data_IF_464905534077
#
_entry.id   IF_464905534077
#
_cell.length_a   1.000
_cell.length_b   1.000
_cell.length_c   1.000
_cell.angle_alpha   90.00
_cell.angle_beta   90.00
_cell.angle_gamma   90.00
#
_symmetry.space_group_name_H-M   'P 1'
#
loop_
_entity.id
_entity.type
_entity.pdbx_description
1 polymer ?
#
# COMPACT_ATOMS: atom_id res chain seq x y z
N UNK A 1 77.92 -29.31 -8.11
CA UNK A 1 77.27 -29.50 -6.86
C UNK A 1 75.76 -30.10 -6.76
N UNK A 2 75.07 -30.86 -6.21
CA UNK A 2 73.76 -31.91 -6.71
C UNK A 2 72.60 -31.15 -6.76
N UNK A 3 71.50 -32.13 -7.52
CA UNK A 3 70.24 -31.52 -8.25
C UNK A 3 69.23 -31.95 -6.28
N UNK A 4 68.35 -31.08 -6.31
CA UNK A 4 67.20 -31.37 -5.34
C UNK A 4 65.76 -31.33 -6.22
N UNK A 5 65.08 -32.58 -6.42
CA UNK A 5 63.90 -33.40 -6.23
C UNK A 5 62.13 -32.37 -6.58
N UNK A 6 62.10 -32.93 -7.58
CA UNK A 6 60.48 -32.79 -8.06
C UNK A 6 59.95 -33.80 -7.33
N UNK A 7 58.37 -32.47 -6.95
CA UNK A 7 57.35 -33.37 -6.18
C UNK A 7 56.32 -33.13 -6.67
N UNK A 8 55.54 -34.27 -7.43
CA UNK A 8 54.86 -34.74 -8.28
C UNK A 8 53.34 -34.48 -6.98
N UNK A 9 52.46 -33.19 -7.57
CA UNK A 9 51.73 -33.26 -6.92
C UNK A 9 50.17 -34.04 -7.65
N UNK A 10 50.04 -35.52 -7.46
CA UNK A 10 49.01 -36.01 -7.62
C UNK A 10 47.16 -35.49 -7.24
N UNK A 11 47.21 -35.59 -8.43
CA UNK A 11 45.52 -34.86 -8.49
C UNK A 11 44.44 -36.07 -8.09
N UNK A 12 44.11 -35.73 -7.01
CA UNK A 12 42.80 -36.56 -6.21
C UNK A 12 41.57 -36.10 -6.95
N UNK A 13 41.21 -36.46 -8.60
CA UNK A 13 39.97 -36.66 -8.73
C UNK A 13 38.61 -37.69 -8.01
N UNK A 14 38.04 -36.73 -6.69
CA UNK A 14 36.90 -37.14 -6.27
C UNK A 14 35.85 -37.31 -7.49
N UNK A 15 35.52 -38.19 -7.77
CA UNK A 15 33.87 -38.84 -8.90
C UNK A 15 33.15 -38.61 -6.99
N UNK A 16 32.32 -37.62 -7.37
CA UNK A 16 31.14 -37.43 -6.24
C UNK A 16 29.71 -38.37 -7.45
N UNK A 17 29.57 -39.52 -7.04
CA UNK A 17 28.46 -40.19 -7.41
C UNK A 17 27.47 -39.78 -6.34
N UNK A 18 26.42 -39.11 -7.52
CA UNK A 18 25.00 -38.75 -7.26
C UNK A 18 24.27 -39.80 -7.03
N UNK A 19 23.65 -39.84 -5.47
CA UNK A 19 22.43 -40.31 -5.19
C UNK A 19 21.38 -40.52 -6.11
N UNK A 20 21.09 -41.26 -6.78
CA UNK A 20 19.88 -41.98 -7.43
C UNK A 20 19.33 -42.38 -6.29
N UNK A 21 18.27 -42.15 -5.96
CA UNK A 21 16.60 -42.12 -5.15
C UNK A 21 16.20 -41.31 -4.86
N UNK A 22 15.19 -40.72 -5.90
CA UNK A 22 14.00 -39.71 -5.56
C UNK A 22 13.13 -40.71 -5.55
N UNK A 23 12.73 -41.39 -5.30
CA UNK A 23 10.95 -41.70 -4.69
C UNK A 23 10.27 -40.40 -3.83
N UNK A 24 10.25 -39.28 -4.93
CA UNK A 24 9.33 -38.23 -5.03
C UNK A 24 7.36 -38.50 -5.23
N UNK A 25 7.31 -38.96 -3.92
CA UNK A 25 6.03 -39.19 -3.30
C UNK A 25 5.23 -38.41 -4.04
N UNK A 26 4.77 -39.09 -5.20
CA UNK A 26 3.05 -38.49 -5.46
C UNK A 26 2.45 -38.59 -4.69
N UNK A 27 1.92 -36.99 -3.86
CA UNK A 27 1.46 -36.81 -2.89
C UNK A 27 1.05 -35.50 -2.91
N UNK A 28 0.31 -34.86 -3.89
CA UNK A 28 -0.51 -33.66 -3.70
C UNK A 28 -1.29 -33.31 -4.25
N UNK A 29 -2.00 -34.21 -5.67
CA UNK A 29 -3.06 -33.81 -6.97
C UNK A 29 -4.52 -33.95 -6.24
N UNK A 30 -4.77 -34.49 -5.03
CA UNK A 30 -6.35 -34.81 -4.62
C UNK A 30 -6.89 -34.13 -3.62
N UNK A 31 -6.36 -32.60 -3.10
CA UNK A 31 -7.09 -31.50 -2.52
C UNK A 31 -6.84 -30.30 -3.67
N UNK A 32 -6.85 -30.38 -4.75
CA UNK A 32 -7.05 -28.90 -5.36
C UNK A 32 -8.24 -28.84 -6.04
N UNK A 33 -9.28 -30.32 -5.92
CA UNK A 33 -10.70 -29.87 -6.66
C UNK A 33 -11.81 -29.59 -5.96
N UNK A 34 -11.30 -28.95 -4.73
CA UNK A 34 -12.88 -28.37 -4.02
C UNK A 34 -12.79 -27.20 -4.05
N UNK A 35 -11.96 -26.24 -5.06
CA UNK A 35 -12.94 -24.74 -5.01
C UNK A 35 -13.97 -24.58 -5.83
N UNK A 36 -14.72 -24.89 -6.00
CA UNK A 36 -16.01 -24.84 -6.49
C UNK A 36 -15.77 -23.35 -6.92
N UNK A 37 -15.29 -23.18 -8.38
CA UNK A 37 -15.63 -22.20 -9.09
C UNK A 37 -17.39 -20.92 -8.64
N UNK A 38 -17.03 -20.50 -7.39
CA UNK A 38 -18.44 -19.38 -7.32
C UNK A 38 -17.86 -18.15 -9.07
N UNK A 39 -18.34 -19.12 -9.94
CA UNK A 39 -18.36 -17.98 -11.09
C UNK A 39 -19.91 -17.47 -11.52
N UNK A 40 -19.02 -16.45 -10.24
CA UNK A 40 -20.25 -15.36 -10.56
C UNK A 40 -20.95 -15.04 -12.19
N UNK A 41 -22.04 -14.81 -12.50
CA UNK A 41 -22.52 -14.93 -13.62
C UNK A 41 -22.87 -13.80 -13.73
N UNK A 42 -21.83 -12.89 -14.90
CA UNK A 42 -22.12 -12.02 -15.71
C UNK A 42 -21.15 -10.77 -15.97
N UNK A 43 -19.87 -11.02 -15.59
CA UNK A 43 -18.89 -10.34 -15.75
C UNK A 43 -18.13 -10.51 -17.42
N UNK A 44 -18.42 -10.91 -17.89
CA UNK A 44 -18.19 -10.74 -19.46
C UNK A 44 -17.71 -9.47 -20.17
N UNK A 45 -18.02 -9.00 -19.44
CA UNK A 45 -17.31 -7.26 -19.95
C UNK A 45 -15.65 -7.12 -19.08
N UNK A 46 -14.86 -7.60 -20.32
CA UNK A 46 -13.49 -7.47 -20.51
C UNK A 46 -13.28 -5.83 -20.63
N UNK A 47 -13.11 -5.05 -19.08
CA UNK A 47 -12.96 -3.72 -19.38
C UNK A 47 -11.50 -3.49 -19.75
N UNK A 48 -11.43 -3.47 -21.11
CA UNK A 48 -9.91 -2.92 -21.53
C UNK A 48 -9.04 -1.48 -20.79
N UNK A 49 -8.23 -1.67 -21.15
CA UNK A 49 -7.14 -0.48 -20.78
C UNK A 49 -8.29 0.85 -20.43
N UNK A 50 -8.97 1.16 -21.47
CA UNK A 50 -9.92 2.50 -21.54
C UNK A 50 -11.07 2.33 -20.47
N UNK A 51 -11.62 0.52 -20.22
CA UNK A 51 -12.22 0.62 -19.02
C UNK A 51 -11.89 1.26 -17.60
N UNK A 52 -10.52 1.22 -16.73
CA UNK A 52 -10.29 1.47 -15.94
C UNK A 52 -10.06 2.74 -15.49
N UNK A 53 -9.62 3.54 -16.57
CA UNK A 53 -9.27 4.93 -16.81
C UNK A 53 -10.75 5.32 -16.87
N UNK A 54 -11.85 5.26 -17.30
CA UNK A 54 -12.90 5.63 -17.85
C UNK A 54 -13.43 5.74 -16.09
N UNK A 55 -13.52 4.27 -15.48
CA UNK A 55 -14.60 4.30 -14.15
C UNK A 55 -13.52 5.34 -13.33
N UNK A 56 -12.31 5.29 -13.37
CA UNK A 56 -11.82 6.23 -12.18
C UNK A 56 -12.15 7.77 -12.79
N UNK A 57 -12.02 7.90 -13.96
CA UNK A 57 -12.69 9.37 -14.07
C UNK A 57 -14.06 9.93 -13.92
N UNK A 58 -15.03 9.06 -14.34
CA UNK A 58 -15.76 9.17 -14.14
C UNK A 58 -16.80 8.97 -12.23
N UNK A 59 -15.81 8.22 -11.52
CA UNK A 59 -15.72 8.70 -9.92
C UNK A 59 -15.37 9.43 -9.61
N UNK A 60 -13.78 10.23 -9.92
CA UNK A 60 -13.58 11.49 -9.94
C UNK A 60 -14.47 12.80 -10.16
N UNK A 61 -15.46 12.29 -11.47
CA UNK A 61 -16.35 13.56 -12.01
C UNK A 61 -17.85 13.63 -11.37
N UNK A 62 -17.66 12.62 -10.32
CA UNK A 62 -19.17 12.14 -9.35
C UNK A 62 -18.51 13.02 -8.23
N UNK A 63 -17.43 12.68 -7.44
CA UNK A 63 -16.92 12.82 -6.03
C UNK A 63 -16.82 14.42 -6.06
N UNK A 64 -16.29 15.41 -7.58
CA UNK A 64 -15.87 16.73 -7.33
C UNK A 64 -16.96 17.48 -7.56
N UNK A 65 -17.95 16.59 -8.34
CA UNK A 65 -19.11 17.12 -8.85
C UNK A 65 -20.06 17.48 -7.26
N UNK A 66 -20.11 16.12 -6.75
CA UNK A 66 -20.94 16.41 -5.03
C UNK A 66 -20.02 17.57 -4.44
N UNK A 67 -18.84 17.24 -4.55
CA UNK A 67 -18.21 18.21 -3.52
C UNK A 67 -18.49 19.80 -3.99
N UNK A 68 -18.59 20.18 -5.49
CA UNK A 68 -18.78 21.65 -5.91
C UNK A 68 -20.12 22.24 -5.88
N UNK A 69 -21.04 20.81 -5.94
CA UNK A 69 -22.45 21.22 -5.58
C UNK A 69 -22.63 21.64 -4.35
N UNK A 70 -22.59 20.60 -3.58
CA UNK A 70 -22.44 21.06 -1.88
C UNK A 70 -22.39 22.29 -1.54
N UNK A 71 -20.91 22.45 -1.84
CA UNK A 71 -20.20 24.13 -1.82
C UNK A 71 -20.89 25.02 -2.15
N UNK A 72 -21.64 24.82 -3.24
CA UNK A 72 -21.97 26.24 -4.03
C UNK A 72 -23.60 26.25 -3.59
N UNK A 73 -24.23 25.18 -2.77
CA UNK A 73 -25.69 25.63 -2.15
C UNK A 73 -25.43 25.74 -0.70
N UNK A 74 -24.20 25.00 -0.01
CA UNK A 74 -24.24 25.05 1.17
C UNK A 74 -23.08 25.24 2.04
N UNK A 75 -22.35 25.97 2.05
CA UNK A 75 -20.80 25.88 2.53
C UNK A 75 -20.46 25.25 4.11
N UNK A 76 -21.63 25.69 5.00
CA UNK A 76 -22.11 24.96 6.27
C UNK A 76 -21.93 23.63 6.15
N UNK A 77 -22.88 23.05 4.85
CA UNK A 77 -22.74 21.12 5.28
C UNK A 77 -21.73 21.15 4.12
N UNK A 78 -21.31 21.74 3.20
CA UNK A 78 -19.35 21.29 2.71
C UNK A 78 -18.29 21.15 3.84
N UNK A 79 -18.18 22.27 5.14
CA UNK A 79 -17.30 22.41 5.91
C UNK A 79 -17.47 20.91 6.90
N UNK A 80 -18.66 20.79 7.01
CA UNK A 80 -19.21 19.11 8.03
C UNK A 80 -18.74 17.90 7.05
N UNK A 81 -18.66 17.79 6.01
CA UNK A 81 -18.02 16.94 4.88
C UNK A 81 -16.74 16.78 5.37
N UNK A 82 -16.05 17.55 5.05
CA UNK A 82 -14.50 17.72 5.23
C UNK A 82 -13.42 17.68 6.23
N UNK A 83 -14.79 18.45 7.54
CA UNK A 83 -13.92 18.79 8.52
C UNK A 83 -13.30 17.23 9.24
N UNK A 84 -12.28 17.59 10.10
CA UNK A 84 -11.74 16.30 10.78
C UNK A 84 -12.98 15.47 11.64
N UNK A 85 -12.89 13.70 10.96
CA UNK A 85 -13.75 12.57 11.72
C UNK A 85 -14.84 12.67 10.94
N UNK A 86 -15.07 13.95 9.23
CA UNK A 86 -16.18 13.99 8.61
C UNK A 86 -16.15 12.61 7.45
N UNK A 87 -17.23 12.92 6.62
CA UNK A 87 -17.72 11.54 5.95
C UNK A 87 -16.58 11.67 4.67
N UNK A 88 -15.65 12.79 4.52
CA UNK A 88 -14.60 12.61 3.35
C UNK A 88 -13.56 11.26 3.82
N UNK A 89 -12.99 11.58 5.26
CA UNK A 89 -11.89 10.94 5.69
C UNK A 89 -12.59 9.46 6.14
N UNK A 90 -13.99 8.99 6.26
CA UNK A 90 -14.34 8.11 6.65
C UNK A 90 -14.71 6.80 5.49
N UNK A 91 -15.08 8.01 4.44
CA UNK A 91 -14.74 6.77 3.19
C UNK A 91 -13.05 6.97 2.29
N UNK A 92 -12.29 7.64 2.73
CA UNK A 92 -11.15 7.08 2.76
C UNK A 92 -10.46 6.30 3.75
N UNK A 93 -10.83 5.86 5.07
CA UNK A 93 -10.64 4.73 5.76
C UNK A 93 -11.12 3.66 5.11
N UNK A 94 -12.74 3.38 4.50
CA UNK A 94 -12.70 2.27 3.90
C UNK A 94 -12.17 1.71 2.90
N UNK A 95 -11.44 3.26 1.91
CA UNK A 95 -10.76 2.56 0.57
C UNK A 95 -9.56 1.83 0.78
N UNK A 96 -9.07 2.79 1.90
CA UNK A 96 -7.56 2.44 2.35
C UNK A 96 -7.91 1.16 2.91
N UNK A 97 -8.65 0.51 3.74
CA UNK A 97 -8.84 -0.48 4.35
C UNK A 97 -8.59 -1.39 2.87
N UNK A 98 -9.71 -1.62 2.42
CA UNK A 98 -9.93 -2.48 1.03
C UNK A 98 -8.94 -2.34 -0.05
N UNK A 99 -8.00 -1.21 -0.02
CA UNK A 99 -7.22 -1.58 -0.59
C UNK A 99 -5.87 -2.39 0.00
N UNK A 100 -5.56 -2.30 1.22
CA UNK A 100 -5.22 -2.93 1.99
C UNK A 100 -5.19 -4.41 2.26
N UNK A 101 -6.32 -4.85 2.26
CA UNK A 101 -6.74 -6.33 2.28
C UNK A 101 -6.56 -6.55 1.12
N UNK A 102 -6.40 -6.02 0.00
CA UNK A 102 -6.33 -6.95 -1.59
C UNK A 102 -5.29 -6.91 -1.47
N UNK A 103 -4.12 -5.92 -0.99
CA UNK A 103 -2.59 -6.13 -0.70
C UNK A 103 -2.21 -7.01 0.52
N UNK A 104 -2.61 -7.82 1.41
CA UNK A 104 -2.53 -8.86 2.13
C UNK A 104 -3.37 -10.41 0.99
N UNK A 105 -3.83 -10.56 0.37
CA UNK A 105 -4.56 -11.52 -0.01
C UNK A 105 -3.68 -11.60 -1.47
N UNK A 106 -3.05 -10.34 -2.31
CA UNK A 106 -1.99 -10.88 -3.18
C UNK A 106 -0.99 -11.30 -2.43
N UNK A 107 -0.23 -10.48 -1.47
CA UNK A 107 1.01 -11.25 -0.94
C UNK A 107 1.03 -12.62 -0.38
N UNK A 108 -0.54 -13.33 0.33
CA UNK A 108 -0.21 -14.26 -0.11
C UNK A 108 -0.67 -15.59 -0.99
N UNK A 109 -1.23 -14.87 -1.85
CA UNK A 109 -1.21 -16.00 -3.24
C UNK A 109 0.42 -15.63 -4.09
N UNK A 110 1.18 -14.51 -3.68
CA UNK A 110 2.34 -14.62 -3.80
C UNK A 110 3.80 -15.75 -3.75
N UNK A 111 2.93 -15.80 -2.32
CA UNK A 111 3.66 -16.76 -1.25
C UNK A 111 3.59 -18.29 -1.53
N UNK A 112 2.63 -18.08 -2.11
CA UNK A 112 1.95 -19.60 -2.28
C UNK A 112 2.71 -19.70 -3.84
N UNK A 113 3.49 -19.62 -4.28
CA UNK A 113 3.86 -18.95 -5.84
C UNK A 113 5.16 -19.21 -5.55
N UNK A 114 5.49 -19.41 -4.11
CA UNK A 114 7.10 -19.37 -4.08
C UNK A 114 7.88 -17.75 -3.74
N UNK A 115 7.22 -16.95 -4.30
CA UNK A 115 7.59 -15.51 -4.04
C UNK A 115 7.74 -15.27 -2.88
N UNK A 116 8.28 -13.73 -2.83
CA UNK A 116 8.46 -13.11 -1.31
C UNK A 116 6.92 -12.25 -0.74
N UNK A 117 6.14 -11.77 -1.90
CA UNK A 117 5.19 -11.06 -1.76
C UNK A 117 5.59 -9.54 -0.67
N UNK A 118 6.88 -9.33 -0.42
CA UNK A 118 7.12 -8.24 0.03
C UNK A 118 6.58 -6.71 -0.40
N UNK A 119 6.40 -6.84 -1.73
CA UNK A 119 6.09 -5.60 -2.30
C UNK A 119 4.36 -5.53 -1.47
N UNK A 120 3.43 -6.49 -1.72
CA UNK A 120 2.31 -6.24 -1.02
C UNK A 120 2.26 -6.11 0.35
N UNK A 121 2.86 -6.81 1.11
CA UNK A 121 3.50 -6.69 2.77
C UNK A 121 3.23 -4.76 2.91
N UNK A 122 4.83 -4.54 1.99
CA UNK A 122 4.80 -3.13 2.40
C UNK A 122 3.96 -2.50 2.33
N UNK A 123 2.85 -2.34 1.14
CA UNK A 123 1.74 -1.75 0.62
C UNK A 123 0.78 -2.11 1.59
N UNK A 124 0.70 -3.07 1.59
CA UNK A 124 -0.71 -3.37 2.86
C UNK A 124 0.05 -2.42 4.17
N UNK A 125 0.81 -2.77 5.01
CA UNK A 125 1.70 -1.78 6.10
C UNK A 125 1.31 -0.61 6.00
N UNK A 126 1.97 0.03 4.47
CA UNK A 126 1.78 1.75 4.51
C UNK A 126 -0.10 2.08 4.19
N UNK A 127 -0.71 1.24 3.90
CA UNK A 127 -2.09 1.60 3.72
C UNK A 127 -2.31 1.13 5.57
N UNK A 128 -2.24 0.63 6.30
CA UNK A 128 -2.74 0.13 7.63
C UNK A 128 -1.95 1.87 8.48
N UNK A 129 -0.92 2.58 7.59
CA UNK A 129 -0.09 3.55 8.44
C UNK A 129 -1.30 4.50 8.29
N UNK A 130 -1.64 4.87 7.15
CA UNK A 130 -2.17 5.99 6.45
C UNK A 130 -3.75 6.01 7.05
N UNK A 131 -4.33 4.54 7.36
CA UNK A 131 -5.89 4.06 7.92
C UNK A 131 -5.55 5.32 9.41
N UNK A 132 -4.43 4.74 10.28
CA UNK A 132 -4.07 5.04 11.60
C UNK A 132 -3.80 6.42 11.75
N UNK A 133 -3.10 7.22 10.75
CA UNK A 133 -2.72 8.45 10.21
C UNK A 133 -4.43 9.19 10.19
N UNK A 134 -5.44 9.22 9.52
CA UNK A 134 -6.58 9.34 9.50
C UNK A 134 -7.54 9.56 10.34
N UNK A 135 -7.45 8.24 11.12
CA UNK A 135 -8.35 8.06 12.08
C UNK A 135 -8.02 8.43 13.28
N UNK A 136 -6.96 9.80 13.42
CA UNK A 136 -6.32 11.01 14.70
C UNK A 136 -6.40 9.46 15.44
N UNK A 137 -5.64 8.58 15.16
CA UNK A 137 -5.57 7.79 16.64
C UNK A 137 -4.25 7.63 16.92
N UNK A 138 -3.38 8.88 16.56
CA UNK A 138 -2.55 9.12 17.50
C UNK A 138 -3.19 9.95 18.76
N UNK A 139 -3.65 10.97 17.86
CA UNK A 139 -4.50 12.35 18.81
C UNK A 139 -5.29 11.81 19.83
N UNK A 140 -5.84 11.14 19.63
CA UNK A 140 -7.46 9.89 20.31
C UNK A 140 -6.23 9.49 21.56
N UNK A 141 -5.43 8.88 21.20
CA UNK A 141 -4.33 8.08 22.27
C UNK A 141 -3.05 9.05 23.25
N UNK A 142 -2.72 9.93 22.46
CA UNK A 142 -2.15 10.72 23.03
C UNK A 142 -1.40 11.92 23.03
N UNK A 143 -2.51 12.46 23.02
CA UNK A 143 -3.40 14.29 22.69
C UNK A 143 -2.44 14.49 21.44
N UNK A 144 -2.46 15.90 21.17
CA UNK A 144 -1.88 16.06 20.01
C UNK A 144 -0.16 16.26 20.27
N UNK A 145 0.60 15.47 19.73
CA UNK A 145 1.70 15.16 19.89
C UNK A 145 2.68 16.31 18.67
N UNK A 146 2.91 17.25 19.39
CA UNK A 146 4.14 17.90 18.86
C UNK A 146 5.74 17.22 19.18
N UNK A 147 6.64 17.34 18.38
CA UNK A 147 7.91 16.66 18.54
C UNK A 147 8.41 17.11 20.34
N UNK A 148 7.91 18.68 20.23
CA UNK A 148 8.26 18.78 21.88
C UNK A 148 7.75 18.69 23.04
N UNK A 149 6.72 18.44 22.68
CA UNK A 149 5.05 17.66 23.70
C UNK A 149 5.96 16.49 23.64
N UNK A 150 5.76 15.65 22.77
CA UNK A 150 6.99 14.39 23.19
C UNK A 150 7.72 14.32 23.59
N UNK A 151 8.66 14.80 23.47
CA UNK A 151 10.38 14.89 24.28
C UNK A 151 10.08 15.05 25.83
N UNK A 152 9.35 15.69 25.85
CA UNK A 152 8.53 16.33 27.34
C UNK A 152 8.55 15.53 27.91
N UNK A 153 7.15 14.88 27.27
CA UNK A 153 6.24 13.59 28.16
C UNK A 153 7.15 12.10 27.94
N UNK A 154 7.97 12.04 27.26
CA UNK A 154 8.94 10.70 27.41
C UNK A 154 10.24 10.79 28.46
N UNK A 155 10.53 12.30 28.48
CA UNK A 155 11.55 12.64 29.67
C UNK A 155 10.77 12.76 30.77
N UNK A 156 9.35 12.90 31.17
CA UNK A 156 8.50 12.78 32.26
C UNK A 156 7.98 11.68 32.55
N UNK A 157 8.39 10.19 31.93
CA UNK A 157 7.70 9.40 31.85
C UNK A 157 6.38 8.98 31.90
N UNK A 158 5.96 9.76 30.43
CA UNK A 158 4.50 9.29 30.60
C UNK A 158 4.05 7.90 30.03
N UNK A 159 4.08 6.89 30.54
CA UNK A 159 3.97 5.54 30.28
C UNK A 159 3.50 5.58 28.71
N UNK A 160 2.06 6.11 28.16
CA UNK A 160 1.11 5.98 27.06
C UNK A 160 2.38 6.74 25.88
N UNK A 161 2.92 7.87 26.29
CA UNK A 161 3.53 8.00 25.20
C UNK A 161 4.50 7.49 24.46
N UNK A 162 5.71 7.10 25.81
CA UNK A 162 6.61 5.93 25.41
C UNK A 162 6.06 4.66 24.73
N UNK A 163 4.72 3.65 25.07
CA UNK A 163 4.70 2.71 24.48
C UNK A 163 3.97 3.28 22.66
N UNK A 164 3.66 4.20 22.64
CA UNK A 164 3.13 4.81 21.21
C UNK A 164 4.85 5.12 20.94
N UNK A 165 5.46 6.09 21.09
CA UNK A 165 7.22 5.78 20.69
C UNK A 165 7.60 4.64 20.28
N UNK A 166 7.60 3.61 21.20
CA UNK A 166 8.14 1.90 21.22
C UNK A 166 7.52 1.40 19.91
N UNK A 167 6.50 1.49 19.98
CA UNK A 167 5.19 0.85 18.79
C UNK A 167 5.39 1.41 17.65
N UNK A 168 5.30 2.58 17.32
CA UNK A 168 4.77 3.08 16.30
C UNK A 168 6.43 3.38 15.12
N UNK A 169 7.40 3.58 16.25
CA UNK A 169 9.05 4.05 16.04
C UNK A 169 9.50 2.42 15.57
N UNK A 170 9.36 1.68 16.01
CA UNK A 170 9.67 0.16 16.12
C UNK A 170 8.95 -0.21 14.71
N UNK A 171 7.59 -0.32 14.47
CA UNK A 171 6.97 -0.80 13.29
C UNK A 171 7.65 0.17 12.31
N UNK A 172 7.81 1.27 12.27
CA UNK A 172 8.39 1.48 11.21
C UNK A 172 10.07 1.49 10.97
N UNK A 173 10.85 1.52 11.50
CA UNK A 173 11.74 0.86 11.43
C UNK A 173 12.05 -0.72 11.01
N UNK A 174 11.01 -1.43 11.41
CA UNK A 174 11.15 -2.85 10.94
C UNK A 174 10.28 -2.79 9.23
N UNK A 175 9.71 -1.82 9.36
CA UNK A 175 9.22 -1.26 8.08
C UNK A 175 10.19 -1.12 6.83
N UNK A 176 11.08 0.15 7.21
CA UNK A 176 12.18 0.56 6.56
C UNK A 176 13.32 -0.79 6.31
N UNK A 177 13.59 -1.61 7.55
CA UNK A 177 14.55 -2.56 6.97
C UNK A 177 14.09 -3.44 6.18
N UNK A 178 12.91 -3.97 6.32
CA UNK A 178 12.15 -4.87 5.57
C UNK A 178 12.43 -4.47 4.02
N UNK A 179 12.04 -3.40 3.61
CA UNK A 179 12.55 -2.18 2.47
C UNK A 179 13.77 -2.28 2.47
N UNK A 180 14.33 -1.83 3.03
CA UNK A 180 16.00 -2.39 2.35
C UNK A 180 16.50 -3.40 2.17
N UNK A 181 16.26 -4.48 2.58
CA UNK A 181 16.59 -5.73 2.57
C UNK A 181 15.62 -6.25 1.02
N UNK A 182 14.55 -5.45 0.89
CA UNK A 182 13.78 -6.12 -0.45
C UNK A 182 13.99 -5.31 -1.80
N UNK A 183 15.57 -4.37 -1.49
CA UNK A 183 14.87 -2.87 -2.22
C UNK A 183 15.13 -3.44 -3.62
N UNK A 184 16.09 -4.10 -4.00
CA UNK A 184 15.97 -4.39 -5.25
C UNK A 184 14.69 -4.77 -6.07
N UNK A 185 13.95 -6.05 -5.16
CA UNK A 185 12.47 -6.60 -5.62
C UNK A 185 11.32 -6.10 -5.86
N UNK A 186 11.52 -4.49 -5.02
CA UNK A 186 10.71 -3.40 -5.13
C UNK A 186 11.17 -2.51 -6.14
N UNK A 187 12.18 -2.62 -6.69
CA UNK A 187 12.58 -1.34 -7.38
C UNK A 187 11.83 -2.07 -8.71
N UNK A 188 12.10 -3.53 -8.97
CA UNK A 188 11.61 -4.61 -10.43
C UNK A 188 10.44 -4.08 -10.18
N UNK A 189 9.73 -4.47 -8.97
CA UNK A 189 8.22 -4.68 -9.61
C UNK A 189 7.84 -2.79 -9.36
N UNK A 190 8.07 -2.02 -9.03
CA UNK A 190 7.96 -0.65 -9.34
C UNK A 190 7.59 -0.09 -10.85
N UNK A 191 9.13 -0.80 -11.99
CA UNK A 191 9.23 -0.82 -13.06
C UNK A 191 8.33 -1.80 -13.74
N UNK A 192 8.14 -2.58 -13.27
CA UNK A 192 6.74 -3.65 -14.03
C UNK A 192 5.63 -3.21 -13.97
N UNK A 193 5.16 -2.80 -12.90
CA UNK A 193 3.85 -2.15 -12.31
C UNK A 193 3.82 -0.93 -13.36
N UNK A 194 4.45 0.18 -13.64
CA UNK A 194 4.57 1.69 -13.91
C UNK A 194 4.47 0.92 -16.01
N UNK A 195 4.63 0.07 -16.56
CA UNK A 195 4.56 -0.73 -17.52
C UNK A 195 3.02 -1.19 -17.72
N UNK A 196 2.34 -0.90 -16.77
CA UNK A 196 0.45 -1.52 -16.72
C UNK A 196 -0.14 -0.19 -16.23
N UNK A 197 -1.46 -0.26 -16.58
CA UNK A 197 -2.15 0.16 -16.48
C UNK A 197 -2.75 0.75 -15.00
N UNK A 198 -3.00 -0.56 -14.34
CA UNK A 198 -3.40 -0.09 -12.89
C UNK A 198 -2.14 0.01 -12.26
N UNK A 199 -0.96 -0.17 -12.50
CA UNK A 199 0.46 0.40 -12.02
C UNK A 199 0.29 1.58 -11.96
N UNK A 200 0.11 2.24 -13.54
CA UNK A 200 -0.07 3.83 -13.80
C UNK A 200 -0.81 4.73 -12.61
N UNK A 201 -2.32 3.43 -12.25
CA UNK A 201 -3.51 4.74 -11.90
C UNK A 201 -2.40 4.64 -10.18
N UNK A 202 -2.06 3.81 -9.72
CA UNK A 202 -1.37 3.30 -8.62
C UNK A 202 -0.67 4.22 -8.28
N UNK A 203 0.51 4.70 -9.22
CA UNK A 203 1.14 5.55 -8.88
C UNK A 203 0.84 6.98 -9.21
N UNK A 204 -0.30 7.27 -9.69
CA UNK A 204 -0.89 8.74 -10.33
C UNK A 204 -1.34 8.89 -8.59
N UNK A 205 -2.30 7.97 -8.15
CA UNK A 205 -2.70 8.06 -6.48
C UNK A 205 -1.97 8.78 -5.71
N UNK A 206 -0.32 7.79 -5.85
CA UNK A 206 0.44 8.15 -5.07
C UNK A 206 0.66 9.52 -5.05
N UNK A 207 1.11 10.04 -6.22
CA UNK A 207 1.64 11.08 -6.18
C UNK A 207 0.69 12.06 -5.93
N UNK A 208 -0.67 12.29 -6.31
CA UNK A 208 -1.71 12.87 -5.50
C UNK A 208 -1.76 12.97 -4.28
N UNK A 209 -1.25 11.81 -3.33
CA UNK A 209 -1.04 12.10 -1.69
C UNK A 209 0.32 12.69 -1.50
N UNK A 210 1.25 12.52 -1.81
CA UNK A 210 2.32 12.84 -2.21
C UNK A 210 1.78 14.96 -2.29
N UNK A 211 1.32 14.84 -3.38
CA UNK A 211 1.04 15.99 -3.50
C UNK A 211 0.33 16.93 -2.66
N UNK A 212 -0.85 16.42 -1.92
CA UNK A 212 -1.34 17.05 -0.89
C UNK A 212 -1.10 17.14 0.32
N UNK A 213 0.19 16.20 0.85
CA UNK A 213 0.80 16.14 1.88
C UNK A 213 2.08 17.52 1.70
N UNK A 214 2.56 17.50 0.68
CA UNK A 214 3.39 19.03 0.45
C UNK A 214 3.06 19.99 0.53
N UNK A 215 1.79 20.32 0.04
CA UNK A 215 0.77 21.55 -0.45
C UNK A 215 -0.40 22.13 0.37
N UNK A 216 -0.35 21.00 1.75
CA UNK A 216 -1.44 21.35 2.79
C UNK A 216 -1.64 22.49 2.88
N UNK A 217 -0.54 23.06 3.88
CA UNK A 217 -0.85 24.27 4.02
C UNK A 217 -1.22 25.57 3.14
N UNK A 218 -0.70 25.33 1.92
CA UNK A 218 -0.74 26.42 0.60
C UNK A 218 -2.04 26.33 -0.17
N UNK A 219 -2.46 25.02 0.05
CA UNK A 219 -3.96 24.65 -0.57
C UNK A 219 -5.01 25.36 0.60
N UNK A 220 -4.91 24.96 2.10
CA UNK A 220 -5.92 25.42 2.91
C UNK A 220 -6.16 26.66 2.97
N UNK A 221 -4.45 27.54 2.69
CA UNK A 221 -4.45 29.62 2.42
C UNK A 221 -5.45 29.47 1.57
N UNK A 222 -5.28 29.10 -0.01
CA UNK A 222 -6.32 29.42 -1.08
C UNK A 222 -7.37 29.19 -0.60
N UNK A 223 -7.97 28.07 -0.35
CA UNK A 223 -9.08 27.70 -0.06
C UNK A 223 -9.63 28.71 0.98
N UNK A 224 -9.16 28.81 1.80
CA UNK A 224 -10.04 30.17 2.93
C UNK A 224 -10.06 31.73 2.38
N UNK A 225 -9.18 31.94 1.38
CA UNK A 225 -8.87 33.34 0.91
C UNK A 225 -9.91 33.57 -0.06
N UNK A 226 -10.24 32.37 -1.05
CA UNK A 226 -11.89 32.32 -1.41
C UNK A 226 -13.21 32.21 -0.51
N UNK A 227 -13.90 32.05 0.95
CA UNK A 227 -14.59 31.65 1.49
C UNK A 227 -14.62 30.59 1.44
N UNK A 228 -13.66 29.58 1.12
CA UNK A 228 -14.18 28.05 1.13
C UNK A 228 -14.03 27.43 2.41
N UNK A 229 -14.61 26.08 2.59
CA UNK A 229 -13.67 24.97 3.53
C UNK A 229 -12.41 24.91 3.41
N UNK A 230 -11.43 25.38 4.33
CA UNK A 230 -9.83 25.33 4.53
C UNK A 230 -9.48 23.62 3.88
N UNK A 231 -9.63 22.47 4.64
CA UNK A 231 -9.21 21.24 4.09
C UNK A 231 -10.36 20.84 2.66
N UNK A 232 -10.96 21.37 1.86
CA UNK A 232 -12.27 20.85 1.21
C UNK A 232 -11.49 20.46 0.00
N UNK A 233 -10.14 21.08 -0.36
CA UNK A 233 -9.42 20.63 -1.43
C UNK A 233 -8.62 19.56 -1.34
N UNK A 234 -8.04 19.40 -0.04
CA UNK A 234 -7.17 18.35 0.26
C UNK A 234 -8.04 17.27 0.15
N UNK A 235 -8.82 17.08 1.11
CA UNK A 235 -9.91 15.81 1.64
C UNK A 235 -10.24 15.75 0.42
N UNK A 236 -10.59 16.17 -0.73
CA UNK A 236 -11.13 15.88 -1.81
C UNK A 236 -10.27 15.02 -2.78
N UNK A 237 -8.67 15.56 -3.00
CA UNK A 237 -8.03 14.40 -3.65
C UNK A 237 -7.30 13.74 -2.99
N UNK A 238 -7.18 13.59 -1.83
CA UNK A 238 -7.34 12.63 -1.19
C UNK A 238 -8.12 11.27 -1.02
N UNK A 239 -9.51 11.71 -1.13
CA UNK A 239 -10.46 10.44 -1.32
C UNK A 239 -10.52 10.31 -2.32
N UNK A 240 -10.27 11.12 -3.70
CA UNK A 240 -9.79 10.82 -4.50
C UNK A 240 -8.81 9.45 -5.39
N UNK A 241 -7.90 9.57 -4.72
CA UNK A 241 -6.45 8.93 -4.55
C UNK A 241 -6.90 7.55 -4.23
N UNK A 242 -6.77 7.35 -2.47
CA UNK A 242 -7.38 6.44 -1.92
C UNK A 242 -8.46 5.69 -2.53
N UNK A 243 -9.44 6.13 -3.41
CA UNK A 243 -10.27 5.50 -4.63
C UNK A 243 -9.40 4.92 -6.13
N UNK A 244 -8.52 5.42 -6.09
CA UNK A 244 -7.66 4.91 -6.99
C UNK A 244 -6.72 3.84 -6.72
N UNK A 245 -5.95 4.42 -5.16
CA UNK A 245 -5.48 2.90 -5.00
C UNK A 245 -6.09 1.44 -5.17
N UNK A 246 -7.19 1.66 -4.57
CA UNK A 246 -8.66 0.89 -4.60
C UNK A 246 -8.81 -0.13 -5.66
N UNK A 247 -9.34 0.71 -6.75
CA UNK A 247 -9.44 0.61 -8.14
C UNK A 247 -8.14 -0.34 -8.66
N UNK A 248 -6.97 0.23 -9.08
CA UNK A 248 -6.17 -0.62 -9.14
C UNK A 248 -5.38 -1.17 -8.67
N UNK A 249 -5.43 -1.54 -7.61
CA UNK A 249 -5.29 -3.05 -6.89
C UNK A 249 -6.38 -4.35 -7.19
N UNK A 250 -7.65 -3.58 -7.38
CA UNK A 250 -8.72 -4.58 -7.35
C UNK A 250 -8.34 -5.06 -8.67
N UNK A 251 -7.90 -4.13 -9.76
CA UNK A 251 -7.77 -4.46 -11.20
C UNK A 251 -6.38 -5.30 -11.37
N UNK A 252 -5.55 -5.57 -10.45
CA UNK A 252 -4.47 -6.26 -10.49
C UNK A 252 -4.71 -7.64 -9.92
N UNK A 253 -5.94 -7.54 -8.53
CA UNK A 253 -5.98 -9.33 -8.41
C UNK A 253 -7.02 -9.79 -9.45
N UNK A 254 -8.09 -9.40 -10.00
CA UNK A 254 -8.34 -9.61 -11.06
C UNK A 254 -7.90 -10.34 -11.96
N UNK A 255 -6.65 -9.35 -12.43
CA UNK A 255 -5.71 -9.96 -13.48
C UNK A 255 -4.94 -11.08 -13.19
N UNK A 256 -4.75 -11.84 -11.93
CA UNK A 256 -4.27 -12.94 -11.16
C UNK A 256 -5.21 -14.38 -11.80
N UNK A 257 -6.50 -14.25 -11.74
CA UNK A 257 -7.36 -15.43 -11.68
C UNK A 257 -7.87 -15.36 -13.34
N UNK A 258 -7.31 -14.61 -14.24
CA UNK A 258 -7.53 -14.69 -15.59
C UNK A 258 -6.21 -15.95 -16.12
#
# INVERSE_FOLDING_TARGET
MAPGDANTISTISRRFDAPKDRHYTRRSHATLHLEERIVLPGSTGRAGPAGLYRLAAALTAVIVGVMAIVTAVNVPLADRLVVENGVAEWLQVIFLAGAGVICVRLAALERASGGTGAPDVLLAAGFAFLMVSEMELPTLLAGRITIDRLVRDVSAGHARQIIFVVVVGGLALAATVYALRHLPELLAWARSALRTDWGRLFFLAVAILAVTELFERRMNRMMASMGLPRPLLEETLELVASLYCLIALRQRIAGRYR
#
